data_IF_381861971210
#
_entry.id   IF_381861971210
#
_cell.length_a   1.000
_cell.length_b   1.000
_cell.length_c   1.000
_cell.angle_alpha   90.00
_cell.angle_beta   90.00
_cell.angle_gamma   90.00
#
_symmetry.space_group_name_H-M   'P 1'
#
loop_
_entity.id
_entity.type
_entity.pdbx_description
1 polymer ?
#
# COMPACT_ATOMS: atom_id res chain seq x y z
N UNK A 1 5.19 -24.37 12.27
CA UNK A 1 3.77 -24.95 11.53
C UNK A 1 2.94 -22.97 11.51
N UNK A 2 3.48 -22.23 12.25
CA UNK A 2 2.26 -21.35 12.78
C UNK A 2 2.68 -20.01 11.72
N UNK A 3 3.81 -20.31 10.73
CA UNK A 3 4.29 -19.48 9.80
C UNK A 3 4.01 -19.27 8.52
N UNK A 4 3.23 -20.02 8.30
CA UNK A 4 2.40 -20.41 6.89
C UNK A 4 1.16 -19.47 6.97
N UNK A 5 0.71 -19.53 8.50
CA UNK A 5 -0.73 -18.32 8.61
C UNK A 5 -0.29 -17.29 8.58
N UNK A 6 0.73 -16.84 9.13
CA UNK A 6 1.15 -15.30 9.30
C UNK A 6 1.56 -14.91 7.75
N UNK A 7 1.56 -15.68 6.68
CA UNK A 7 2.15 -15.24 5.63
C UNK A 7 1.51 -15.25 4.79
N UNK A 8 0.19 -16.23 4.72
CA UNK A 8 -1.10 -16.26 4.09
C UNK A 8 -1.85 -14.90 4.64
N UNK A 9 -2.24 -14.66 5.98
CA UNK A 9 -2.64 -13.40 6.41
C UNK A 9 -2.15 -12.29 5.98
N UNK A 10 -0.78 -11.87 5.71
CA UNK A 10 -0.29 -10.74 5.17
C UNK A 10 -0.64 -10.56 3.50
N UNK A 11 -0.52 -11.82 3.23
CA UNK A 11 -1.05 -11.91 1.92
C UNK A 11 -2.30 -11.69 1.49
N UNK A 12 -3.66 -12.22 2.19
CA UNK A 12 -4.45 -11.91 2.25
C UNK A 12 -4.92 -10.09 2.06
N UNK A 13 -4.06 -9.57 3.04
CA UNK A 13 -4.38 -8.14 3.74
C UNK A 13 -3.67 -7.54 2.08
N UNK A 14 -2.38 -7.48 1.65
CA UNK A 14 -2.08 -7.09 0.38
C UNK A 14 -3.31 -7.30 -0.50
N UNK A 15 -3.65 -8.34 -0.99
CA UNK A 15 -4.14 -8.69 -1.66
C UNK A 15 -6.06 -7.93 -1.55
N UNK A 16 -6.32 -8.24 -0.58
CA UNK A 16 -7.84 -7.08 -0.22
C UNK A 16 -7.41 -5.69 -0.10
N UNK A 17 -6.19 -5.11 -0.04
CA UNK A 17 -5.87 -3.60 -0.32
C UNK A 17 -5.88 -3.64 -1.44
N UNK A 18 -5.37 -4.22 -2.58
CA UNK A 18 -5.33 -3.89 -4.14
C UNK A 18 -6.80 -3.83 -4.98
N UNK A 19 -7.29 -5.45 -4.57
CA UNK A 19 -8.89 -5.02 -4.14
C UNK A 19 -9.73 -3.64 -4.12
N UNK A 20 -9.58 -3.52 -3.12
CA UNK A 20 -10.26 -2.34 -2.50
C UNK A 20 -9.89 -0.84 -3.55
N UNK A 21 -8.05 -0.82 -3.52
CA UNK A 21 -8.06 0.17 -4.83
C UNK A 21 -8.97 0.05 -6.27
N UNK A 22 -8.90 -1.42 -6.97
CA UNK A 22 -9.33 -1.44 -8.03
C UNK A 22 -10.86 -1.46 -8.17
N UNK A 23 -11.89 -1.81 -6.64
CA UNK A 23 -13.04 -1.27 -6.95
C UNK A 23 -13.47 0.91 -6.64
N UNK A 24 -12.60 0.67 -5.86
CA UNK A 24 -12.47 2.60 -5.35
C UNK A 24 -12.00 3.29 -6.72
N UNK A 25 -11.36 3.06 -7.59
CA UNK A 25 -10.66 3.86 -8.64
C UNK A 25 -11.12 3.32 -9.94
N UNK A 26 -12.35 2.26 -9.90
CA UNK A 26 -12.77 1.35 -11.34
C UNK A 26 -11.67 0.85 -12.68
N UNK A 27 -10.21 0.85 -12.04
CA UNK A 27 -9.22 0.62 -12.82
C UNK A 27 -7.96 0.41 -12.26
N UNK A 28 -7.14 -0.75 -12.55
CA UNK A 28 -6.05 -0.98 -12.19
C UNK A 28 -5.02 -0.19 -12.73
N UNK A 29 -4.74 1.22 -12.57
CA UNK A 29 -4.02 2.01 -12.54
C UNK A 29 -3.07 2.00 -11.67
N UNK A 30 -1.76 1.07 -11.69
CA UNK A 30 -0.98 1.04 -10.62
C UNK A 30 0.02 2.51 -9.71
N UNK A 31 0.79 2.38 -8.93
CA UNK A 31 0.99 3.66 -8.14
C UNK A 31 1.48 4.51 -9.45
N UNK A 32 2.01 4.03 -10.27
CA UNK A 32 2.74 5.23 -11.23
C UNK A 32 1.78 5.72 -12.28
N UNK A 33 0.35 4.90 -12.50
CA UNK A 33 -0.61 5.90 -13.28
C UNK A 33 -1.35 6.43 -12.31
N UNK A 34 -1.32 6.40 -10.95
CA UNK A 34 -2.26 7.56 -9.79
C UNK A 34 -1.08 8.44 -9.90
N UNK A 35 -0.26 8.45 -10.23
CA UNK A 35 1.05 9.50 -9.94
C UNK A 35 1.34 10.45 -10.80
N UNK A 36 1.41 9.75 -12.50
CA UNK A 36 1.17 10.06 -13.40
C UNK A 36 -0.63 11.28 -14.22
N UNK A 37 -1.53 10.81 -13.57
CA UNK A 37 -2.43 11.67 -13.28
C UNK A 37 -2.60 12.50 -12.46
N UNK A 38 -1.67 12.78 -11.52
CA UNK A 38 -1.40 13.78 -10.28
C UNK A 38 -0.70 15.03 -11.24
N UNK A 39 0.13 14.26 -12.01
CA UNK A 39 1.27 14.92 -12.51
C UNK A 39 0.03 15.42 -14.08
N UNK A 40 -0.59 15.08 -14.29
CA UNK A 40 -1.69 15.65 -15.32
C UNK A 40 -2.76 16.36 -14.82
N UNK A 41 -2.91 16.45 -13.84
CA UNK A 41 -3.84 17.66 -12.95
C UNK A 41 -5.31 16.87 -13.61
N UNK A 42 -5.40 15.26 -13.53
CA UNK A 42 -6.97 14.81 -13.72
C UNK A 42 -7.13 14.14 -12.02
N UNK A 43 -8.16 14.44 -11.61
CA UNK A 43 -8.44 14.00 -10.31
C UNK A 43 -8.00 13.96 -9.41
N UNK A 44 -7.24 15.28 -9.20
CA UNK A 44 -6.72 15.01 -7.54
C UNK A 44 -6.72 15.07 -6.99
N UNK A 45 -8.18 15.45 -6.35
CA UNK A 45 -8.88 14.98 -4.83
C UNK A 45 -8.55 13.58 -4.67
N UNK A 46 -9.05 12.65 -5.42
CA UNK A 46 -8.92 11.17 -5.18
C UNK A 46 -7.38 10.22 -5.22
N UNK A 47 -6.29 11.18 -6.18
CA UNK A 47 -4.54 10.80 -6.74
C UNK A 47 -4.32 11.52 -5.65
N UNK A 48 -4.29 12.60 -4.91
CA UNK A 48 -3.88 13.22 -3.05
C UNK A 48 -4.23 12.45 -2.67
N UNK A 49 -5.30 12.68 -2.40
CA UNK A 49 -6.12 11.09 -0.93
C UNK A 49 -5.33 9.87 -1.08
N UNK A 50 -4.98 9.35 -2.00
CA UNK A 50 -4.50 8.20 -2.36
C UNK A 50 -2.91 8.22 -1.74
N UNK A 51 -1.94 9.34 -1.84
CA UNK A 51 -0.83 9.40 -2.23
C UNK A 51 -0.49 10.01 -0.32
N UNK A 52 -1.40 10.70 -0.28
CA UNK A 52 -1.37 11.16 1.22
C UNK A 52 -1.53 9.55 2.35
N UNK A 53 -2.13 8.70 1.87
CA UNK A 53 -2.51 7.57 2.25
C UNK A 53 -1.30 6.50 2.30
N UNK A 54 -0.94 6.83 1.36
CA UNK A 54 0.99 5.94 0.89
C UNK A 54 2.06 6.74 2.07
N UNK A 55 1.97 7.72 1.86
CA UNK A 55 2.73 8.27 3.00
C UNK A 55 2.46 7.87 4.65
N UNK A 56 1.14 8.27 4.85
CA UNK A 56 0.78 8.25 6.18
C UNK A 56 0.75 6.55 6.81
N UNK A 57 0.78 5.97 5.70
CA UNK A 57 0.91 4.18 6.19
C UNK A 57 1.98 3.83 6.81
N UNK A 58 3.33 3.90 6.27
CA UNK A 58 4.48 3.78 7.03
C UNK A 58 4.45 4.56 7.90
N UNK A 59 4.00 6.00 8.05
CA UNK A 59 4.29 6.84 9.40
C UNK A 59 3.52 6.16 10.90
N UNK A 60 2.12 6.09 10.38
CA UNK A 60 1.53 5.18 11.43
C UNK A 60 1.54 4.15 11.82
N UNK A 61 2.32 3.43 11.09
CA UNK A 61 2.85 1.88 11.33
C UNK A 61 4.15 2.39 12.19
N UNK A 62 4.76 3.28 11.99
CA UNK A 62 6.21 3.61 12.73
C UNK A 62 5.51 4.27 13.98
N UNK A 63 4.64 5.01 14.12
CA UNK A 63 4.07 5.75 15.55
C UNK A 63 3.49 4.06 16.35
N UNK A 64 2.82 3.11 15.66
CA UNK A 64 2.10 2.20 16.06
C UNK A 64 3.23 0.99 17.02
N UNK A 65 4.15 1.01 15.93
CA UNK A 65 5.50 -0.44 16.40
C UNK A 65 6.56 0.35 17.11
N UNK A 66 6.56 1.56 17.06
CA UNK A 66 8.18 1.93 17.24
C UNK A 66 9.50 2.06 16.07
N UNK A 67 9.26 0.97 15.35
CA UNK A 67 10.48 0.65 14.94
C UNK A 67 9.97 0.65 13.39
N UNK A 68 10.96 0.65 12.27
CA UNK A 68 11.38 0.10 10.61
C UNK A 68 11.46 -1.14 11.26
N UNK A 69 10.70 -2.27 10.40
CA UNK A 69 10.65 -3.08 9.84
C UNK A 69 11.70 -4.03 10.16
N UNK A 70 12.34 -4.68 10.51
CA UNK A 70 13.46 -5.34 9.90
C UNK A 70 13.71 -5.84 8.51
N UNK A 71 14.40 -5.46 8.37
CA UNK A 71 14.83 -6.19 6.56
C UNK A 71 15.80 -7.26 6.85
N UNK A 72 15.45 -8.45 7.18
CA UNK A 72 16.06 -9.49 7.22
C UNK A 72 16.65 -10.18 5.83
N UNK A 73 17.23 -9.94 5.68
CA UNK A 73 17.68 -10.05 3.71
C UNK A 73 18.59 -11.41 4.05
N UNK A 74 17.53 -12.71 3.90
CA UNK A 74 18.14 -14.05 4.21
C UNK A 74 19.06 -14.01 2.62
N UNK A 75 20.30 -13.75 3.07
CA UNK A 75 21.05 -14.26 1.73
C UNK A 75 21.34 -15.98 2.09
N UNK A 76 21.24 -16.89 0.53
CA UNK A 76 20.81 -18.24 0.20
C UNK A 76 22.57 -18.34 -0.67
#
# INVERSE_FOLDING_TARGET
MNTYLLSLGGGLLIGASAVMLLLLNGRIAGISGIVGRLAQGIGLTTNLAFVLGLLLGPIVYMLAFGGFPAVEITVG
#
